data_IF_699809136844
#
_entry.id   IF_699809136844
#
_cell.length_a   1.000
_cell.length_b   1.000
_cell.length_c   1.000
_cell.angle_alpha   90.00
_cell.angle_beta   90.00
_cell.angle_gamma   90.00
#
_symmetry.space_group_name_H-M   'P 1'
#
loop_
_entity.id
_entity.type
_entity.pdbx_description
1 polymer ?
#
# COMPACT_ATOMS: atom_id res chain seq x y z
N UNK A 1 -15.41 -28.59 7.26
CA UNK A 1 -15.73 -26.95 6.93
C UNK A 1 -16.77 -26.20 6.25
N UNK A 2 -17.47 -27.08 5.77
CA UNK A 2 -19.01 -26.69 5.03
C UNK A 2 -20.01 -26.36 5.93
N UNK A 3 -19.89 -27.05 7.07
CA UNK A 3 -20.86 -26.46 8.28
C UNK A 3 -20.68 -25.08 8.84
N UNK A 4 -19.54 -24.85 8.92
CA UNK A 4 -19.43 -23.53 9.87
C UNK A 4 -19.52 -22.70 8.54
N UNK A 5 -19.06 -22.55 7.30
CA UNK A 5 -19.15 -21.97 6.07
C UNK A 5 -20.94 -21.41 6.01
N UNK A 6 -21.87 -23.01 6.88
CA UNK A 6 -23.23 -22.39 6.22
C UNK A 6 -23.72 -21.74 7.71
N UNK A 7 -23.33 -21.86 8.50
CA UNK A 7 -23.53 -20.67 9.84
C UNK A 7 -23.38 -19.62 9.79
N UNK A 8 -22.20 -19.00 8.63
CA UNK A 8 -21.66 -17.55 8.44
C UNK A 8 -22.78 -17.39 8.06
N UNK A 9 -23.27 -17.70 6.93
CA UNK A 9 -24.38 -16.86 5.92
C UNK A 9 -25.95 -17.16 6.69
N UNK A 10 -26.51 -17.93 7.74
CA UNK A 10 -27.49 -18.15 8.17
C UNK A 10 -27.30 -17.03 9.66
N UNK A 11 -26.05 -16.27 9.85
CA UNK A 11 -26.16 -15.20 10.44
C UNK A 11 -26.65 -13.58 9.58
N UNK A 12 -26.65 -13.97 8.21
CA UNK A 12 -27.42 -12.68 7.21
C UNK A 12 -28.79 -13.17 7.28
N UNK A 13 -29.36 -12.35 7.98
CA UNK A 13 -30.73 -12.31 7.82
C UNK A 13 -31.84 -11.81 6.71
N UNK A 14 -31.99 -12.98 6.18
CA UNK A 14 -32.62 -12.99 4.81
C UNK A 14 -34.15 -12.25 4.84
N UNK A 15 -34.72 -12.30 6.00
CA UNK A 15 -36.11 -11.38 6.16
C UNK A 15 -35.83 -9.68 6.58
N UNK A 16 -34.50 -9.55 7.00
CA UNK A 16 -34.02 -7.76 7.01
C UNK A 16 -33.61 -7.82 5.26
N UNK A 17 -34.82 -8.34 4.07
CA UNK A 17 -34.39 -7.57 3.52
C UNK A 17 -34.56 -5.87 3.22
N UNK A 18 -33.47 -5.50 2.68
CA UNK A 18 -33.41 -3.99 2.81
C UNK A 18 -34.01 -3.42 1.81
N UNK A 19 -35.26 -2.78 1.98
CA UNK A 19 -35.73 -2.13 0.95
C UNK A 19 -34.95 -1.38 0.85
N UNK A 20 -33.64 -0.69 1.39
CA UNK A 20 -32.53 0.16 1.29
C UNK A 20 -31.03 -0.41 0.67
N UNK A 21 -31.42 -2.02 0.45
CA UNK A 21 -30.09 -2.26 -0.71
C UNK A 21 -30.47 -1.41 -1.99
N UNK A 22 -30.58 0.13 -1.42
CA UNK A 22 -31.19 1.64 -1.82
C UNK A 22 -30.29 1.72 -3.45
N UNK A 23 -30.42 1.89 -4.34
CA UNK A 23 -29.36 2.73 -5.57
C UNK A 23 -28.40 3.42 -5.11
N UNK A 24 -28.12 4.36 -4.21
CA UNK A 24 -27.11 4.48 -2.80
C UNK A 24 -26.00 3.37 -2.69
N UNK A 25 -26.40 2.05 -2.65
CA UNK A 25 -25.24 0.89 -2.50
C UNK A 25 -24.35 0.94 -3.55
N UNK A 26 -25.62 0.46 -4.44
CA UNK A 26 -24.76 0.71 -5.78
C UNK A 26 -24.13 1.42 -6.31
N UNK A 27 -24.73 2.95 -6.27
CA UNK A 27 -23.86 4.15 -6.40
C UNK A 27 -22.38 4.11 -5.48
N UNK A 28 -22.69 3.90 -4.32
CA UNK A 28 -21.45 4.05 -3.56
C UNK A 28 -20.08 2.53 -4.30
N UNK A 29 -20.89 1.80 -4.46
CA UNK A 29 -19.79 0.76 -5.15
C UNK A 29 -19.45 0.78 -6.78
N UNK A 30 -20.33 1.47 -7.11
CA UNK A 30 -19.83 1.78 -8.36
C UNK A 30 -18.71 3.10 -8.50
N UNK A 31 -18.97 3.98 -7.19
CA UNK A 31 -18.37 5.53 -7.60
C UNK A 31 -16.64 5.14 -6.60
N UNK A 32 -16.50 3.65 -5.77
CA UNK A 32 -15.14 3.64 -4.88
C UNK A 32 -14.34 3.52 -5.71
N UNK A 33 -14.16 2.77 -7.33
CA UNK A 33 -12.66 2.66 -8.01
C UNK A 33 -12.71 4.29 -8.10
N UNK A 34 -13.65 5.04 -8.31
CA UNK A 34 -13.35 6.10 -9.12
C UNK A 34 -12.52 7.41 -8.15
N UNK A 35 -13.05 7.19 -6.41
CA UNK A 35 -12.56 7.84 -5.25
C UNK A 35 -11.75 7.73 -4.94
N UNK A 36 -10.82 6.66 -5.32
CA UNK A 36 -9.60 6.03 -5.46
C UNK A 36 -8.52 7.34 -5.58
N UNK A 37 -7.73 7.29 -4.71
CA UNK A 37 -6.27 8.22 -4.88
C UNK A 37 -5.72 7.91 -6.35
N UNK A 38 -5.33 6.92 -6.30
CA UNK A 38 -4.57 6.64 -7.83
C UNK A 38 -5.28 6.56 -9.11
N UNK A 39 -6.81 6.70 -8.94
CA UNK A 39 -7.76 6.83 -10.24
C UNK A 39 -7.23 7.57 -11.50
N UNK A 40 -6.89 9.24 -10.97
CA UNK A 40 -6.21 10.03 -11.78
C UNK A 40 -4.98 9.65 -12.21
N UNK A 41 -3.98 9.63 -11.59
CA UNK A 41 -3.08 8.85 -12.06
C UNK A 41 -2.90 7.76 -12.86
N UNK A 42 -3.83 7.03 -12.84
CA UNK A 42 -3.80 5.78 -13.87
C UNK A 42 -4.38 6.53 -15.15
N UNK A 43 -5.36 7.42 -15.31
CA UNK A 43 -5.53 7.79 -16.71
C UNK A 43 -4.50 8.65 -17.32
N UNK A 44 -4.01 9.38 -15.95
CA UNK A 44 -2.84 10.03 -16.89
C UNK A 44 -1.96 9.23 -17.51
N UNK A 45 -1.75 8.04 -17.03
CA UNK A 45 -0.27 7.28 -17.76
C UNK A 45 -0.85 6.66 -18.61
N UNK A 46 -2.63 6.08 -18.67
CA UNK A 46 -2.94 5.65 -19.74
C UNK A 46 -2.75 6.81 -21.12
N UNK A 47 -3.48 7.48 -20.81
CA UNK A 47 -3.19 8.93 -21.94
C UNK A 47 -1.89 9.10 -22.38
N UNK A 48 -0.86 9.13 -21.65
CA UNK A 48 0.57 9.23 -21.67
C UNK A 48 1.21 8.42 -22.97
N UNK A 49 0.60 6.95 -22.51
CA UNK A 49 1.62 5.61 -22.87
C UNK A 49 0.41 5.10 -24.27
N UNK A 50 -0.42 6.00 -24.65
CA UNK A 50 -1.66 5.74 -25.48
C UNK A 50 -0.65 4.34 -26.50
N UNK A 51 0.04 5.05 -27.14
CA UNK A 51 1.04 4.09 -28.21
C UNK A 51 1.82 3.23 -27.76
N UNK A 52 2.09 2.68 -26.53
CA UNK A 52 2.86 2.06 -25.78
C UNK A 52 2.75 1.34 -24.73
N UNK A 53 1.92 0.61 -24.39
CA UNK A 53 1.12 -0.04 -23.39
C UNK A 53 1.67 -1.54 -22.87
N UNK A 54 2.70 -2.14 -24.15
CA UNK A 54 2.95 -3.15 -24.19
C UNK A 54 4.80 -3.61 -22.90
N UNK A 55 4.68 -2.10 -22.08
CA UNK A 55 5.38 -2.19 -21.32
C UNK A 55 5.17 -2.63 -19.49
N UNK A 56 6.10 -3.28 -19.00
CA UNK A 56 5.67 -3.98 -17.99
C UNK A 56 5.44 -3.25 -17.04
N UNK A 57 6.18 -1.93 -16.67
CA UNK A 57 5.82 -1.21 -15.54
C UNK A 57 4.23 -0.17 -15.79
N UNK A 58 3.70 -0.74 -17.17
CA UNK A 58 2.20 0.18 -16.95
C UNK A 58 1.30 -1.20 -16.50
N UNK A 59 1.99 -2.10 -16.79
CA UNK A 59 0.51 -3.30 -16.19
C UNK A 59 1.15 -3.24 -15.12
N UNK A 60 2.18 -3.06 -13.93
CA UNK A 60 2.10 -3.31 -12.90
C UNK A 60 1.54 -1.65 -11.72
N UNK A 61 1.67 -0.55 -12.35
CA UNK A 61 0.50 0.40 -12.20
C UNK A 61 -0.91 0.60 -12.21
N UNK A 62 -1.14 -0.38 -13.39
CA UNK A 62 -2.59 -1.02 -13.11
C UNK A 62 -3.04 -2.02 -12.36
N UNK A 63 -2.25 -2.89 -12.14
CA UNK A 63 -2.65 -4.04 -11.25
C UNK A 63 -2.61 -3.50 -9.87
N UNK A 64 -1.57 -2.64 -9.57
CA UNK A 64 -1.83 -1.88 -8.35
C UNK A 64 -3.22 -1.23 -8.05
N UNK A 65 -3.53 -0.49 -8.50
CA UNK A 65 -4.51 0.22 -8.92
C UNK A 65 -6.07 -0.59 -8.40
N UNK A 66 -5.87 -1.67 -9.34
CA UNK A 66 -7.16 -2.68 -9.40
C UNK A 66 -7.16 -3.12 -8.01
N UNK A 67 -6.21 -3.66 -7.24
CA UNK A 67 -6.02 -4.20 -6.07
C UNK A 67 -6.62 -3.32 -5.40
N UNK A 68 -6.00 -2.46 -5.04
CA UNK A 68 -6.30 -0.98 -4.17
C UNK A 68 -7.46 -0.55 -4.30
N UNK A 69 -8.17 -0.44 -5.10
CA UNK A 69 -10.07 -0.16 -5.70
C UNK A 69 -10.62 -1.29 -4.90
N UNK A 70 -10.37 -2.47 -5.56
CA UNK A 70 -10.80 -3.62 -5.01
C UNK A 70 -11.10 -3.80 -3.75
N UNK A 71 -9.98 -3.62 -2.84
CA UNK A 71 -10.13 -3.07 -1.67
C UNK A 71 -10.65 -2.62 -1.12
N UNK A 72 -11.39 -1.30 -1.57
CA UNK A 72 -12.02 -0.41 -0.98
C UNK A 72 -13.88 -0.45 -1.39
N UNK A 73 -13.74 -1.30 -2.34
CA UNK A 73 -14.96 -1.64 -2.90
C UNK A 73 -15.41 -2.85 -2.03
N UNK A 74 -14.38 -3.89 -1.72
CA UNK A 74 -14.75 -5.47 -0.58
C UNK A 74 -15.40 -4.20 0.42
N UNK A 75 -14.41 -3.47 0.83
CA UNK A 75 -14.81 -2.92 2.39
C UNK A 75 -15.86 -2.10 2.59
N UNK A 76 -16.56 -1.05 1.60
CA UNK A 76 -17.87 -0.29 1.31
C UNK A 76 -19.01 -1.47 1.25
N UNK A 77 -18.89 -2.57 0.47
CA UNK A 77 -19.22 -4.00 0.61
C UNK A 77 -19.72 -4.43 1.56
N UNK A 78 -19.17 -4.40 2.34
CA UNK A 78 -19.15 -5.12 3.64
C UNK A 78 -19.83 -4.08 4.90
N UNK A 79 -20.09 -2.39 4.65
CA UNK A 79 -20.32 -1.72 5.56
C UNK A 79 -21.99 -1.87 5.11
N UNK A 80 -22.31 -2.36 4.20
CA UNK A 80 -23.43 -2.45 3.40
C UNK A 80 -24.40 -3.41 3.99
N UNK A 81 -23.38 -4.52 4.52
CA UNK A 81 -24.26 -5.86 5.10
C UNK A 81 -24.76 -5.56 5.98
N UNK A 82 -25.92 -5.64 6.55
CA UNK A 82 -26.87 -5.52 7.22
C UNK A 82 -26.71 -6.09 8.85
N UNK A 83 -26.64 -5.75 9.88
CA UNK A 83 -26.02 -6.20 11.02
C UNK A 83 -27.71 -6.30 12.18
N UNK A 84 -28.51 -7.73 12.68
CA UNK A 84 -28.92 -7.45 13.61
C UNK A 84 -28.97 -6.53 15.11
N UNK A 85 -29.83 -6.35 15.39
CA UNK A 85 -29.66 -4.92 16.49
C UNK A 85 -29.21 -5.27 17.12
N UNK A 86 -27.69 -5.94 17.26
CA UNK A 86 -26.34 -6.14 18.21
C UNK A 86 -26.00 -4.71 18.72
N UNK A 87 -26.15 -3.39 18.54
CA UNK A 87 -26.04 -2.30 18.59
C UNK A 87 -24.81 -1.69 19.76
N UNK A 88 -24.90 -3.05 20.67
CA UNK A 88 -23.37 -2.78 21.89
C UNK A 88 -22.48 -3.78 21.29
N UNK A 89 -22.33 -4.71 20.46
CA UNK A 89 -21.45 -5.20 20.13
C UNK A 89 -20.23 -4.62 19.62
N UNK A 90 -18.80 -4.75 19.27
CA UNK A 90 -17.82 -4.19 18.99
C UNK A 90 -17.96 -4.19 17.51
N UNK A 91 -17.28 -2.55 16.73
CA UNK A 91 -17.19 -2.85 15.49
C UNK A 91 -16.21 -3.81 15.21
N UNK A 92 -16.53 -4.62 13.64
CA UNK A 92 -17.64 -4.42 13.44
C UNK A 92 -19.22 -4.62 12.72
N UNK A 93 -19.11 -4.72 14.25
CA UNK A 93 -20.63 -5.60 14.76
C UNK A 93 -21.12 -6.95 14.23
N UNK A 94 -20.62 -8.07 13.27
CA UNK A 94 -20.82 -8.83 13.07
C UNK A 94 -19.75 -9.87 12.58
N UNK A 95 -19.55 -11.16 13.02
CA UNK A 95 -18.20 -11.41 11.82
C UNK A 95 -18.57 -11.95 10.51
N UNK A 96 -19.32 -11.43 9.70
CA UNK A 96 -19.83 -11.85 8.32
C UNK A 96 -18.58 -10.43 8.06
N UNK A 97 -19.05 -8.91 8.38
CA UNK A 97 -18.35 -7.43 7.98
C UNK A 97 -17.09 -7.89 8.92
N UNK A 98 -16.41 -8.29 9.59
CA UNK A 98 -15.63 -8.42 10.33
C UNK A 98 -14.19 -9.07 8.72
N UNK A 99 -15.04 -10.52 8.58
CA UNK A 99 -13.92 -11.51 7.37
C UNK A 99 -14.23 -10.85 6.08
N UNK A 100 -15.02 -10.20 5.87
CA UNK A 100 -15.45 -9.49 3.86
C UNK A 100 -15.09 -7.93 4.12
N UNK A 101 -15.14 -7.12 5.06
CA UNK A 101 -14.88 -5.57 5.49
C UNK A 101 -12.97 -5.66 5.78
N UNK A 102 -12.79 -6.74 6.57
CA UNK A 102 -11.54 -6.43 7.29
C UNK A 102 -10.68 -7.39 6.87
N UNK A 103 -10.80 -9.03 7.04
CA UNK A 103 -9.48 -9.54 6.13
C UNK A 103 -9.62 -9.24 5.06
N UNK A 104 -10.85 -9.57 3.90
CA UNK A 104 -10.35 -9.99 2.97
C UNK A 104 -10.10 -8.34 1.86
N UNK A 105 -10.99 -7.62 2.37
CA UNK A 105 -10.59 -5.93 1.81
C UNK A 105 -8.74 -6.08 2.60
N UNK A 106 -8.09 -6.17 3.32
CA UNK A 106 -6.89 -6.07 3.86
C UNK A 106 -6.07 -6.59 2.71
N UNK A 107 -6.33 -8.03 2.53
CA UNK A 107 -5.61 -9.13 1.40
C UNK A 107 -5.18 -8.30 0.15
N UNK A 108 -6.74 -7.53 -0.37
CA UNK A 108 -6.39 -6.95 -1.58
C UNK A 108 -5.75 -5.88 -1.45
N UNK A 109 -5.61 -4.96 -0.27
CA UNK A 109 -5.12 -3.71 -0.32
C UNK A 109 -3.31 -4.07 -0.02
N UNK A 110 -3.02 -5.36 0.48
CA UNK A 110 -1.77 -5.55 1.16
C UNK A 110 -0.96 -6.17 -0.27
N UNK A 111 -1.89 -6.56 -1.59
CA UNK A 111 -1.79 -7.27 -2.65
C UNK A 111 -1.07 -6.16 -3.50
N UNK A 112 -2.09 -5.17 -3.71
CA UNK A 112 -1.67 -3.64 -4.20
C UNK A 112 -0.73 -3.29 -3.86
N UNK A 113 -0.42 -2.99 -2.51
CA UNK A 113 0.45 -2.45 -1.73
C UNK A 113 2.30 -3.26 -2.62
N UNK A 114 2.16 -4.43 -1.98
CA UNK A 114 3.39 -5.45 -3.01
C UNK A 114 3.72 -5.75 -3.87
N UNK A 115 2.84 -5.51 -4.93
CA UNK A 115 2.99 -5.11 -6.82
C UNK A 115 3.39 -3.56 -6.49
N UNK A 116 3.22 -2.87 -5.81
CA UNK A 116 4.11 -1.75 -5.46
C UNK A 116 4.92 -1.08 -5.39
N UNK A 117 5.47 -2.16 -4.02
CA UNK A 117 6.80 -2.35 -3.37
C UNK A 117 8.02 -3.00 -4.84
N UNK A 118 7.40 -3.84 -5.47
CA UNK A 118 8.31 -4.52 -6.37
C UNK A 118 8.83 -3.23 -7.33
N UNK A 119 7.91 -1.93 -7.46
CA UNK A 119 8.09 -0.88 -8.54
C UNK A 119 9.81 -0.67 -8.27
N UNK A 120 10.27 -0.20 -7.57
CA UNK A 120 11.91 0.25 -7.18
C UNK A 120 13.21 -0.46 -7.57
N UNK A 121 12.38 -1.95 -7.16
CA UNK A 121 13.98 -2.81 -7.47
C UNK A 121 13.58 -3.95 -8.82
N UNK A 122 12.45 -3.56 -9.86
CA UNK A 122 12.35 -4.03 -10.94
C UNK A 122 13.39 -2.92 -11.48
N UNK A 123 12.76 -1.41 -11.35
CA UNK A 123 13.45 -0.51 -11.99
C UNK A 123 15.15 -0.58 -11.58
N UNK A 124 15.63 -0.75 -10.73
CA UNK A 124 17.07 -0.87 -10.32
C UNK A 124 17.53 -2.08 -10.80
N UNK A 125 16.94 -2.66 -11.16
CA UNK A 125 17.10 -4.15 -11.88
C UNK A 125 17.47 -4.72 -13.51
N UNK A 126 17.17 -3.42 -13.41
CA UNK A 126 17.19 -2.70 -15.64
C UNK A 126 18.42 -2.12 -15.34
N UNK A 127 19.09 -1.30 -14.31
CA UNK A 127 20.06 0.03 -14.25
C UNK A 127 21.29 -0.93 -13.90
N UNK A 128 21.02 -1.64 -12.34
CA UNK A 128 22.59 -2.80 -12.43
C UNK A 128 22.88 -3.44 -13.25
N UNK A 129 24.00 -3.86 -13.29
CA UNK A 129 24.40 -5.05 -14.23
C UNK A 129 25.38 -5.91 -13.24
N UNK A 130 25.66 -5.89 -12.24
CA UNK A 130 26.34 -6.76 -11.26
C UNK A 130 25.00 -7.76 -10.89
N UNK A 131 25.08 -9.27 -11.27
CA UNK A 131 24.46 -10.25 -10.24
C UNK A 131 24.03 -10.75 -9.47
N UNK A 132 24.95 -10.43 -8.40
CA UNK A 132 24.85 -10.22 -6.95
C UNK A 132 24.41 -8.98 -6.48
N UNK A 133 24.20 -8.08 -6.73
CA UNK A 133 23.11 -7.20 -6.06
C UNK A 133 21.94 -7.03 -6.97
N UNK A 134 21.62 -7.64 -8.41
CA UNK A 134 20.55 -7.62 -8.52
C UNK A 134 19.53 -8.64 -7.54
N UNK A 135 20.65 -9.89 -6.91
CA UNK A 135 20.22 -11.00 -6.11
C UNK A 135 19.79 -10.34 -4.82
N UNK A 136 20.78 -9.26 -4.37
CA UNK A 136 20.82 -8.81 -2.90
C UNK A 136 18.93 -8.09 -3.20
N UNK A 137 19.21 -7.17 -4.09
CA UNK A 137 17.71 -6.37 -4.45
C UNK A 137 16.54 -7.01 -4.10
N UNK A 138 16.17 -8.19 -5.09
CA UNK A 138 15.20 -8.89 -4.96
C UNK A 138 14.85 -10.05 -3.58
N UNK A 139 15.88 -10.41 -3.03
CA UNK A 139 16.13 -10.57 -1.53
C UNK A 139 15.57 -9.77 -0.55
N UNK A 140 16.27 -8.40 -0.46
CA UNK A 140 15.51 -7.86 0.49
C UNK A 140 13.83 -7.48 -0.31
N UNK A 141 13.92 -7.03 -0.96
CA UNK A 141 12.40 -6.94 -1.62
C UNK A 141 11.92 -7.90 -1.12
N UNK A 142 11.96 -9.48 -1.42
CA UNK A 142 11.08 -10.18 -0.79
C UNK A 142 10.71 -10.55 0.43
N UNK A 143 12.17 -9.99 1.36
CA UNK A 143 11.79 -9.73 2.72
C UNK A 143 10.75 -8.96 3.53
N UNK A 144 11.32 -7.96 2.42
CA UNK A 144 10.07 -6.77 2.76
C UNK A 144 8.47 -7.22 2.51
N UNK A 145 8.65 -7.86 1.12
CA UNK A 145 6.98 -8.31 1.55
C UNK A 145 6.72 -9.57 2.48
N UNK A 146 7.60 -10.22 2.74
CA UNK A 146 6.87 -11.22 3.64
C UNK A 146 6.36 -10.78 4.99
N UNK A 147 7.58 -9.02 5.31
CA UNK A 147 6.51 -8.70 6.57
C UNK A 147 5.19 -8.52 6.06
N UNK A 148 4.91 -7.84 4.99
CA UNK A 148 3.93 -7.44 5.21
C UNK A 148 2.32 -8.78 5.17
N UNK A 149 2.87 -10.20 4.47
CA UNK A 149 2.26 -10.87 4.92
C UNK A 149 1.75 -11.37 5.96
N UNK A 150 2.90 -11.15 7.14
CA UNK A 150 2.32 -11.72 8.14
C UNK A 150 1.25 -10.26 8.95
N UNK A 151 0.74 -9.68 8.55
CA UNK A 151 -0.06 -8.32 9.03
C UNK A 151 -1.22 -9.37 8.55
N UNK A 152 -1.62 -9.56 7.61
CA UNK A 152 -2.34 -10.44 7.38
C UNK A 152 -2.62 -11.83 8.25
N UNK A 153 -1.70 -12.09 8.57
CA UNK A 153 -2.08 -13.73 9.49
C UNK A 153 -2.43 -13.41 10.85
N UNK A 154 -1.83 -11.83 11.22
CA UNK A 154 -2.30 -11.84 12.75
C UNK A 154 -3.55 -11.34 12.51
N UNK A 155 -4.13 -10.70 11.12
CA UNK A 155 -5.79 -10.22 10.84
C UNK A 155 -6.58 -11.57 11.12
N UNK A 156 -5.67 -12.79 10.85
CA UNK A 156 -6.82 -13.80 10.30
C UNK A 156 -7.08 -14.69 11.81
N UNK A 157 -5.61 -14.56 12.69
CA UNK A 157 -5.08 -15.14 13.65
C UNK A 157 -6.44 -14.99 14.83
N UNK A 158 -6.17 -13.45 14.93
CA UNK A 158 -7.64 -13.03 16.08
C UNK A 158 -8.58 -12.14 15.56
N UNK A 159 -8.89 -12.73 14.20
CA UNK A 159 -10.35 -12.69 13.55
C UNK A 159 -10.77 -14.41 14.20
N UNK A 160 -10.62 -14.78 14.43
CA UNK A 160 -11.00 -15.88 14.37
C UNK A 160 -11.32 -16.02 15.88
N UNK A 161 -10.82 -15.57 16.70
CA UNK A 161 -11.23 -15.25 18.25
C UNK A 161 -12.42 -14.45 18.66
N UNK A 162 -12.56 -13.90 17.56
CA UNK A 162 -13.39 -12.38 17.95
C UNK A 162 -14.84 -13.09 18.21
N UNK A 163 -15.64 -12.99 18.68
CA UNK A 163 -17.13 -13.64 18.73
C UNK A 163 -18.01 -13.07 18.31
N UNK A 164 -18.12 -11.49 18.60
CA UNK A 164 -19.17 -10.51 17.89
C UNK A 164 -20.46 -10.96 18.96
N UNK A 165 -20.24 -10.68 19.78
CA UNK A 165 -21.52 -11.15 21.04
C UNK A 165 -21.49 -9.85 21.50
N UNK A 166 -22.90 -10.02 21.98
CA UNK A 166 -22.71 -8.74 23.52
C UNK A 166 -22.53 -9.36 25.05
N UNK A 167 -22.71 -10.48 24.86
CA UNK A 167 -22.77 -11.47 26.65
C UNK A 167 -20.76 -11.39 26.24
N UNK A 168 -20.39 -11.46 25.20
CA UNK A 168 -18.76 -11.73 25.19
C UNK A 168 -18.02 -9.99 24.76
N UNK A 169 -18.58 -8.94 24.91
CA UNK A 169 -18.01 -7.59 24.43
C UNK A 169 -16.82 -7.61 25.30
N UNK A 170 -16.57 -7.86 26.49
CA UNK A 170 -15.08 -7.22 27.13
C UNK A 170 -14.66 -8.39 26.68
N UNK A 171 -14.49 -9.55 26.16
CA UNK A 171 -13.32 -10.54 25.88
C UNK A 171 -13.22 -10.36 24.71
N UNK A 172 -14.34 -9.43 23.45
CA UNK A 172 -13.84 -9.24 22.45
C UNK A 172 -13.29 -8.30 22.48
N UNK A 173 -13.44 -7.08 23.37
CA UNK A 173 -12.70 -5.75 23.37
C UNK A 173 -11.32 -5.95 23.79
N UNK A 174 -10.78 -6.67 24.81
CA UNK A 174 -9.74 -7.18 25.14
C UNK A 174 -8.54 -7.89 23.78
N UNK A 175 -9.66 -8.83 23.40
CA UNK A 175 -8.86 -9.32 21.91
C UNK A 175 -8.76 -8.63 20.84
N UNK A 176 -9.31 -7.37 20.62
CA UNK A 176 -9.54 -6.23 19.80
C UNK A 176 -8.38 -5.55 19.95
N UNK A 177 -7.96 -5.21 21.15
CA UNK A 177 -6.64 -4.73 21.96
C UNK A 177 -5.46 -4.97 21.28
N UNK A 178 -5.53 -6.95 21.85
CA UNK A 178 -4.60 -7.02 21.36
C UNK A 178 -3.80 -7.56 20.03
N UNK A 179 -5.29 -7.52 19.26
CA UNK A 179 -4.78 -7.62 17.38
C UNK A 179 -4.60 -6.11 17.62
N UNK A 180 -4.71 -5.19 17.55
CA UNK A 180 -4.13 -4.25 17.39
C UNK A 180 -2.66 -3.40 17.35
N UNK A 181 -2.82 -3.74 18.67
CA UNK A 181 -1.12 -3.97 19.67
C UNK A 181 0.11 -4.92 18.48
N UNK A 182 -0.49 -6.28 18.17
CA UNK A 182 0.38 -6.90 17.20
C UNK A 182 0.45 -6.18 16.12
N UNK A 183 -0.81 -5.65 15.22
CA UNK A 183 -0.70 -5.09 14.27
C UNK A 183 -0.10 -4.05 14.43
N UNK A 184 -0.05 -3.02 15.22
CA UNK A 184 0.68 -1.82 14.90
C UNK A 184 2.73 -2.15 15.04
N UNK A 185 3.02 -3.14 15.83
CA UNK A 185 3.96 -3.94 15.95
C UNK A 185 4.70 -4.08 14.11
N UNK A 186 3.37 -4.69 13.92
CA UNK A 186 3.85 -5.12 12.26
C UNK A 186 3.87 -4.01 11.81
N UNK A 187 3.18 -3.13 11.38
CA UNK A 187 3.20 -1.54 10.96
C UNK A 187 4.77 -1.24 10.69
N UNK A 188 5.17 -1.17 12.22
CA UNK A 188 6.31 -0.32 12.42
C UNK A 188 7.73 -1.14 11.88
N UNK A 189 7.31 -2.71 11.77
CA UNK A 189 8.15 -3.39 11.25
C UNK A 189 8.44 -3.29 9.57
N UNK A 190 7.36 -2.69 9.05
CA UNK A 190 6.82 -2.49 7.46
C UNK A 190 7.60 -1.51 7.39
N UNK A 191 7.94 -0.27 7.84
CA UNK A 191 8.58 0.98 7.80
C UNK A 191 9.96 0.51 8.03
N UNK A 192 10.09 -0.07 9.03
CA UNK A 192 11.73 -0.43 8.90
C UNK A 192 12.65 -1.15 7.70
N UNK A 193 11.63 -2.63 7.07
CA UNK A 193 12.17 -3.13 5.97
C UNK A 193 11.50 -2.31 4.96
N UNK A 194 10.89 -1.29 4.98
CA UNK A 194 11.09 -0.33 3.49
C UNK A 194 12.00 0.59 3.71
N UNK A 195 12.69 1.02 4.56
CA UNK A 195 13.88 1.65 4.49
C UNK A 195 15.02 0.97 4.53
N UNK A 196 15.24 -0.13 4.83
CA UNK A 196 16.42 -1.00 4.72
C UNK A 196 16.18 -1.49 3.14
N UNK A 197 14.97 -1.41 2.56
CA UNK A 197 15.13 -2.00 0.61
C UNK A 197 15.08 -0.76 0.41
N UNK A 198 14.64 0.52 0.34
CA UNK A 198 15.38 1.91 -0.05
C UNK A 198 16.37 2.30 0.56
N UNK A 199 17.28 2.32 1.08
CA UNK A 199 19.00 2.08 1.54
C UNK A 199 19.69 1.36 0.55
N UNK A 200 19.03 -0.27 0.45
CA UNK A 200 19.41 -0.90 -0.96
C UNK A 200 19.59 -0.57 -2.22
N UNK A 201 18.61 0.35 -2.24
CA UNK A 201 18.14 0.33 -3.67
C UNK A 201 19.30 1.68 -4.30
N UNK A 202 19.04 2.52 -3.35
CA UNK A 202 20.20 3.72 -3.13
C UNK A 202 21.78 2.87 -3.25
N UNK A 203 22.29 2.19 -2.45
CA UNK A 203 23.42 1.44 -2.42
C UNK A 203 23.64 0.62 -3.62
N UNK A 204 23.14 -0.09 -4.38
CA UNK A 204 22.77 -0.71 -5.90
C UNK A 204 23.26 0.44 -6.72
N UNK A 205 22.45 0.99 -6.97
CA UNK A 205 22.24 2.34 -7.68
C UNK A 205 23.44 3.19 -7.86
N UNK A 206 24.00 3.40 -6.34
CA UNK A 206 25.15 4.44 -6.03
C UNK A 206 26.15 3.57 -7.05
N UNK A 207 26.80 2.34 -6.15
CA UNK A 207 27.46 1.75 -6.90
C UNK A 207 28.18 1.34 -8.41
N UNK A 208 27.45 1.37 -8.87
CA UNK A 208 27.51 1.09 -10.72
C UNK A 208 26.91 2.08 -10.86
N UNK A 209 26.16 2.86 -11.12
CA UNK A 209 26.08 4.01 -11.80
C UNK A 209 27.00 5.21 -11.68
N UNK A 210 27.36 5.68 -10.35
CA UNK A 210 28.24 7.14 -9.51
C UNK A 210 29.31 6.54 -10.85
N UNK A 211 29.85 5.33 -10.34
CA UNK A 211 31.68 5.18 -10.20
C UNK A 211 31.68 5.22 -11.93
N UNK A 212 30.68 4.87 -12.71
CA UNK A 212 30.57 4.89 -13.92
C UNK A 212 30.16 5.92 -14.75
N UNK A 213 29.78 7.15 -14.14
CA UNK A 213 29.77 8.57 -14.68
C UNK A 213 30.60 9.10 -14.22
N UNK A 214 31.29 9.13 -12.87
CA UNK A 214 32.63 10.03 -12.21
C UNK A 214 33.85 9.66 -14.04
N UNK A 215 33.74 8.18 -14.19
CA UNK A 215 34.70 8.09 -15.23
C UNK A 215 34.22 8.49 -17.03
N UNK A 216 32.95 8.96 -16.97
CA UNK A 216 32.24 9.52 -17.79
C UNK A 216 32.80 11.02 -18.08
N UNK A 217 33.03 12.06 -17.00
CA UNK A 217 32.92 13.34 -16.69
C UNK A 217 33.10 14.25 -18.29
N UNK A 218 34.09 13.29 -19.09
CA UNK A 218 34.01 14.54 -20.16
C UNK A 218 32.97 14.49 -20.92
N UNK A 219 31.88 13.57 -21.40
CA UNK A 219 30.93 13.59 -22.84
C UNK A 219 29.74 14.73 -21.86
N UNK A 220 28.78 15.15 -22.47
CA UNK A 220 27.76 15.95 -22.51
C UNK A 220 26.01 15.19 -21.18
N UNK A 221 25.93 16.55 -20.24
CA UNK A 221 25.05 15.89 -19.88
C UNK A 221 23.48 16.00 -20.43
N UNK A 222 23.42 14.28 -20.36
CA UNK A 222 22.30 13.41 -21.09
C UNK A 222 21.04 13.06 -20.24
N UNK A 223 20.40 12.45 -21.21
CA UNK A 223 19.16 11.70 -20.83
C UNK A 223 19.20 10.89 -19.36
N UNK A 224 20.04 10.17 -19.01
CA UNK A 224 20.58 9.42 -18.77
C UNK A 224 20.83 9.85 -16.60
N UNK A 225 21.81 11.35 -17.12
CA UNK A 225 21.41 11.87 -15.55
C UNK A 225 20.27 12.63 -14.91
N UNK A 226 19.95 13.03 -16.17
CA UNK A 226 18.38 14.01 -15.86
C UNK A 226 17.55 12.73 -14.67
N UNK A 227 17.21 11.18 -15.38
CA UNK A 227 16.51 10.39 -15.34
C UNK A 227 16.64 9.57 -13.66
N UNK A 228 18.43 9.49 -13.49
CA UNK A 228 18.89 9.61 -12.45
C UNK A 228 18.39 10.48 -11.03
N UNK A 229 18.81 11.96 -11.28
CA UNK A 229 18.59 12.82 -10.31
C UNK A 229 17.09 12.49 -10.05
N UNK A 230 15.87 12.23 -11.35
CA UNK A 230 14.98 12.16 -10.38
C UNK A 230 14.26 10.65 -10.08
N UNK A 231 15.07 9.39 -9.99
CA UNK A 231 15.17 8.44 -9.80
C UNK A 231 15.37 8.36 -8.30
N UNK A 232 16.95 9.07 -7.99
CA UNK A 232 17.52 9.34 -6.43
C UNK A 232 16.52 10.21 -5.47
N UNK A 233 15.70 11.37 -6.09
CA UNK A 233 15.03 12.56 -5.36
C UNK A 233 13.70 11.66 -4.97
N UNK A 234 13.19 10.78 -5.48
CA UNK A 234 12.27 10.02 -5.32
C UNK A 234 12.48 9.24 -3.92
N UNK A 235 13.72 8.65 -4.27
CA UNK A 235 14.00 7.17 -2.72
C UNK A 235 14.27 8.19 -2.04
N UNK A 236 14.86 8.94 -1.61
CA UNK A 236 15.48 10.28 -0.68
C UNK A 236 14.57 10.84 -0.34
N UNK A 237 13.39 10.74 -0.92
CA UNK A 237 12.09 11.77 -0.44
C UNK A 237 11.50 10.49 0.36
N UNK A 238 11.05 9.23 -0.26
CA UNK A 238 10.38 8.00 0.22
C UNK A 238 11.20 7.76 1.83
N UNK A 239 12.30 7.54 1.63
CA UNK A 239 12.88 7.70 3.27
C UNK A 239 13.21 8.87 4.19
N UNK A 240 12.89 9.95 3.57
CA UNK A 240 12.66 11.20 4.91
C UNK A 240 11.21 11.32 5.12
N UNK A 241 10.37 10.94 4.05
CA UNK A 241 8.90 11.00 4.67
C UNK A 241 8.56 9.67 5.60
N UNK A 242 8.95 8.26 5.24
CA UNK A 242 9.50 7.17 6.19
C UNK A 242 10.17 7.36 7.89
N UNK A 243 11.31 8.09 7.58
CA UNK A 243 11.15 8.39 8.69
C UNK A 243 10.56 9.39 9.93
N UNK A 244 9.99 10.78 9.36
CA UNK A 244 9.25 11.82 9.64
C UNK A 244 7.90 10.61 10.48
N UNK A 245 7.51 9.70 9.56
CA UNK A 245 6.29 9.20 10.24
C UNK A 245 6.97 8.08 10.91
N UNK A 246 8.00 7.35 11.10
CA UNK A 246 8.31 6.75 12.38
C UNK A 246 8.51 7.73 13.79
N UNK A 247 8.94 8.64 13.28
CA UNK A 247 9.46 9.59 14.43
C UNK A 247 8.22 10.18 14.97
N UNK A 248 7.53 10.35 14.64
CA UNK A 248 5.76 10.64 15.04
C UNK A 248 5.00 9.43 15.69
N UNK A 249 4.73 8.49 14.91
CA UNK A 249 3.83 7.55 14.86
C UNK A 249 4.88 6.76 16.15
N UNK A 250 6.27 6.54 16.74
CA UNK A 250 6.48 5.71 17.52
C UNK A 250 5.94 6.26 19.22
N UNK A 251 6.72 7.63 19.19
CA UNK A 251 5.84 8.03 20.32
C UNK A 251 4.32 8.18 20.68
N UNK A 252 3.58 8.42 20.05
CA UNK A 252 2.63 8.63 19.58
C UNK A 252 1.67 6.82 20.33
N UNK A 253 2.03 6.05 19.67
CA UNK A 253 1.63 4.90 20.32
C UNK A 253 2.24 3.71 21.43
N UNK A 254 3.72 4.63 22.00
CA UNK A 254 3.92 4.41 23.44
C UNK A 254 2.90 5.41 24.19
N UNK A 255 2.56 6.12 24.16
CA UNK A 255 1.62 7.35 24.81
C UNK A 255 0.39 6.30 25.17
N UNK A 256 -0.12 6.45 23.82
CA UNK A 256 -1.09 5.43 23.99
C UNK A 256 -1.69 3.89 24.56
N UNK A 257 0.15 3.00 24.36
CA UNK A 257 -0.22 2.09 25.29
C UNK A 257 0.33 1.85 26.38
N UNK A 258 0.53 3.23 26.82
CA UNK A 258 0.53 3.68 28.22
C UNK A 258 -0.24 3.57 29.06
N UNK A 259 -1.47 4.83 28.26
CA UNK A 259 -2.75 5.43 29.32
C UNK A 259 -3.28 4.35 29.19
N UNK A 260 -3.48 3.12 28.00
CA UNK A 260 -4.53 1.79 28.46
C UNK A 260 -4.20 0.94 29.29
N UNK A 261 -2.81 1.01 29.78
CA UNK A 261 -2.76 0.39 30.99
C UNK A 261 -2.76 0.84 32.39
N UNK A 262 -3.42 2.42 32.79
CA UNK A 262 -3.76 2.92 33.31
C UNK A 262 -5.66 2.37 33.21
N UNK A 263 -6.43 1.51 34.81
CA UNK A 263 -7.36 1.21 34.65
C UNK A 263 -8.73 2.08 34.78
N UNK A 264 -8.71 2.80 33.97
CA UNK A 264 -9.83 3.82 34.11
C UNK A 264 -10.97 3.15 32.77
N UNK A 265 -11.71 2.39 33.15
CA UNK A 265 -12.53 1.37 32.67
C UNK A 265 -13.75 2.19 31.94
N UNK A 266 -13.51 3.11 31.32
CA UNK A 266 -14.49 4.19 30.38
C UNK A 266 -13.37 3.67 29.23
N UNK A 267 -14.39 2.90 28.32
CA UNK A 267 -13.93 2.12 27.09
C UNK A 267 -14.48 2.89 26.00
N UNK A 268 -14.17 4.29 26.04
CA UNK A 268 -14.15 4.76 24.57
C UNK A 268 -13.15 5.02 23.39
N UNK A 269 -11.44 4.74 24.05
CA UNK A 269 -10.75 4.80 23.01
C UNK A 269 -9.65 4.11 22.14
N UNK A 270 -10.68 2.85 21.74
CA UNK A 270 -10.42 1.88 20.89
C UNK A 270 -10.30 2.31 19.21
N UNK A 271 -10.81 3.77 19.31
CA UNK A 271 -11.73 3.86 18.39
C UNK A 271 -10.44 5.38 17.35
N UNK A 272 -9.90 5.69 18.14
CA UNK A 272 -9.09 6.77 17.74
C UNK A 272 -7.82 6.05 16.69
N UNK A 273 -8.21 5.28 16.51
CA UNK A 273 -7.33 4.27 15.21
C UNK A 273 -7.81 4.87 14.14
N UNK A 274 -8.53 5.40 13.05
CA UNK A 274 -9.41 5.93 11.97
C UNK A 274 -7.99 7.14 11.53
N UNK A 275 -7.75 8.21 12.68
CA UNK A 275 -6.53 9.29 12.28
C UNK A 275 -5.43 8.19 12.30
N UNK A 276 -4.94 7.52 13.09
CA UNK A 276 -3.29 7.24 12.67
C UNK A 276 -3.73 6.26 11.84
N UNK A 277 -4.41 5.12 11.24
CA UNK A 277 -4.57 5.00 9.84
C UNK A 277 -4.69 5.76 9.14
N UNK A 278 -5.18 6.75 8.94
CA UNK A 278 -5.18 7.76 7.89
C UNK A 278 -4.03 8.48 7.63
N UNK A 279 -3.04 8.43 8.70
CA UNK A 279 -1.50 9.02 8.49
C UNK A 279 -0.94 7.79 7.98
N UNK A 280 -0.84 6.54 8.28
CA UNK A 280 0.02 5.57 7.67
C UNK A 280 -0.72 5.39 5.85
N UNK A 281 -1.97 5.41 5.75
CA UNK A 281 -2.38 4.94 4.61
C UNK A 281 -1.47 6.28 3.78
N UNK A 282 -1.55 7.78 3.93
CA UNK A 282 -1.07 8.76 3.34
C UNK A 282 0.00 8.45 3.15
N UNK A 283 1.09 8.03 3.93
CA UNK A 283 2.39 8.05 3.80
C UNK A 283 2.89 6.68 2.70
N UNK A 284 1.96 5.67 2.86
CA UNK A 284 2.02 4.11 1.91
C UNK A 284 1.38 5.24 0.35
N UNK A 285 0.60 6.14 0.29
CA UNK A 285 -0.09 6.56 -0.91
C UNK A 285 1.23 6.95 -1.35
N UNK A 286 1.81 8.27 -0.51
CA UNK A 286 2.57 9.16 -1.34
C UNK A 286 3.98 7.95 -1.86
N UNK A 287 4.45 6.93 -1.29
CA UNK A 287 5.33 6.26 -2.43
C UNK A 287 4.68 5.49 -3.61
N UNK A 288 3.61 5.51 -3.47
CA UNK A 288 3.26 4.88 -4.90
C UNK A 288 2.67 5.33 -5.56
N UNK A 289 2.17 7.21 -5.35
CA UNK A 289 1.72 8.22 -6.30
C UNK A 289 3.32 8.99 -6.76
N UNK A 290 4.31 8.30 -6.47
CA UNK A 290 5.66 8.94 -6.55
C UNK A 290 6.55 8.25 -7.81
N UNK A 291 5.53 7.00 -7.47
CA UNK A 291 5.79 5.80 -9.04
C UNK A 291 5.44 6.14 -10.35
N UNK A 292 4.09 6.81 -10.14
CA UNK A 292 3.02 7.52 -11.39
C UNK A 292 3.85 8.45 -11.88
N UNK A 293 4.28 9.68 -10.97
CA UNK A 293 4.87 10.67 -11.32
C UNK A 293 6.75 10.61 -11.62
N UNK A 294 7.33 9.07 -11.47
CA UNK A 294 8.07 8.68 -11.83
C UNK A 294 7.76 8.80 -13.37
N UNK A 295 6.67 7.47 -13.86
CA UNK A 295 6.60 6.91 -15.51
C UNK A 295 6.48 8.48 -16.14
N UNK A 296 5.70 9.12 -15.60
CA UNK A 296 5.04 10.23 -16.29
C UNK A 296 6.49 11.63 -17.17
N UNK A 297 7.14 11.53 -15.44
CA UNK A 297 8.44 12.43 -16.01
C UNK A 297 9.68 11.89 -16.52
N UNK A 298 9.70 10.20 -16.85
CA UNK A 298 10.09 9.32 -17.92
C UNK A 298 10.53 9.73 -18.93
N UNK A 299 8.48 9.96 -19.41
CA UNK A 299 8.35 9.59 -20.64
C UNK A 299 8.20 10.79 -21.23
N UNK A 300 7.77 12.10 -20.43
CA UNK A 300 8.65 13.76 -20.41
C UNK A 300 10.01 13.38 -21.27
N UNK A 301 10.80 13.08 -20.19
CA UNK A 301 11.92 13.11 -20.80
C UNK A 301 12.41 12.66 -21.91
N UNK A 302 12.22 11.16 -22.15
CA UNK A 302 12.29 10.50 -23.54
C UNK A 302 12.01 11.25 -24.74
N UNK A 303 11.01 11.90 -24.43
CA UNK A 303 9.94 12.37 -25.63
C UNK A 303 10.99 13.99 -25.93
N UNK A 304 11.33 14.56 -25.05
CA UNK A 304 12.48 15.82 -25.29
C UNK A 304 13.36 15.73 -25.35
N UNK A 305 14.05 14.54 -25.26
CA UNK A 305 15.98 14.05 -25.75
C UNK A 305 15.65 14.13 -27.33
N UNK A 306 14.40 13.38 -28.06
CA UNK A 306 14.58 12.68 -29.53
C UNK A 306 14.70 14.46 -30.41
N UNK A 307 14.09 15.51 -29.53
CA UNK A 307 13.94 17.04 -30.30
C UNK A 307 15.34 17.64 -30.04
N UNK A 308 16.32 17.28 -30.10
CA UNK A 308 18.01 18.02 -29.56
C UNK A 308 19.08 17.14 -30.03
N UNK A 309 18.65 16.22 -30.81
CA UNK A 309 20.14 15.56 -31.66
C UNK A 309 20.10 16.70 -33.15
N UNK A 310 20.52 17.69 -33.35
CA UNK A 310 20.86 18.45 -34.58
C UNK A 310 21.37 16.87 -35.20
N UNK A 311 21.23 16.03 -36.28
CA UNK A 311 22.10 15.26 -37.04
C UNK A 311 23.36 15.86 -37.39
N UNK A 312 24.17 15.37 -36.48
CA UNK A 312 25.92 15.84 -37.01
C UNK A 312 26.35 15.58 -37.85
N UNK A 313 25.62 16.47 -39.64
CA UNK A 313 26.24 15.54 -40.51
C UNK A 313 27.23 15.46 -40.47
N UNK A 314 27.92 14.42 -41.57
CA UNK A 314 29.02 13.67 -41.31
C UNK A 314 30.16 14.83 -42.72
N UNK A 315 30.97 15.60 -41.49
CA UNK A 315 31.70 16.36 -42.02
C UNK A 315 32.71 15.54 -42.26
N UNK A 316 32.35 14.89 -43.46
CA UNK A 316 34.07 14.40 -44.35
C UNK A 316 33.64 15.29 -45.56
N UNK A 317 34.08 16.01 -46.42
CA UNK A 317 34.45 16.19 -47.70
C UNK A 317 35.07 17.81 -47.24
#
# INVERSE_FOLDING_TARGET
MINKERNLFNEIDGTLIPEKWAFENIFIFLEAPFVNIFFPWVIIILFINRNNWRKSIIYMLLFHYIFRSTGDVIRYFSDAIPVKHNRNAIWPYSKARFYIGCIIAYVFWIIGEIIGDWYPTVRACKIVHSKTKKILLKTICILFNISKVSSIAVYVYYGMKIHFKNSKRNEDTETFKELLEKWWITVICHFIMSFLNDACVIYALKTEVFNKLKTLKGRSYGFVEKFQQISELRIILSMIVSICFISFTVPMLIVKFNENNEKDNTSSNVFDQFDLNSIRDTVVSFNHIMMYIDQILLKYISTNSDKKMPKLNSIHS
#
